data_IF_837957563147
#
_entry.id   IF_837957563147
#
_cell.length_a   1.000
_cell.length_b   1.000
_cell.length_c   1.000
_cell.angle_alpha   90.00
_cell.angle_beta   90.00
_cell.angle_gamma   90.00
#
_symmetry.space_group_name_H-M   'P 1'
#
loop_
_entity.id
_entity.type
_entity.pdbx_description
1 polymer ?
#
# COMPACT_ATOMS: atom_id res chain seq x y z
N UNK A 1 -34.62 -7.66 12.02
CA UNK A 1 -33.03 -7.81 11.56
C UNK A 1 -32.82 -9.11 10.68
N UNK A 2 -31.54 -8.83 10.24
CA UNK A 2 -31.27 -9.72 8.40
C UNK A 2 -29.67 -10.59 9.17
N UNK A 3 -29.27 -11.47 8.18
CA UNK A 3 -28.04 -11.27 8.61
C UNK A 3 -27.19 -11.66 7.41
N UNK A 4 -25.73 -11.91 7.40
CA UNK A 4 -24.32 -12.15 6.87
C UNK A 4 -23.02 -12.77 8.00
N UNK A 5 -22.86 -13.77 7.79
CA UNK A 5 -22.30 -14.56 8.71
C UNK A 5 -22.76 -14.38 10.05
N UNK A 6 -21.71 -14.09 10.77
CA UNK A 6 -22.06 -14.35 12.36
C UNK A 6 -22.43 -11.86 12.57
N UNK A 7 -22.91 -11.59 11.91
CA UNK A 7 -22.85 -10.18 11.73
C UNK A 7 -24.33 -9.59 11.28
N UNK A 8 -25.06 -9.29 12.71
CA UNK A 8 -26.44 -9.22 12.31
C UNK A 8 -26.80 -7.45 11.93
N UNK A 9 -27.27 -7.33 10.67
CA UNK A 9 -27.93 -5.59 10.84
C UNK A 9 -28.98 -5.63 10.42
N UNK A 10 -29.95 -4.13 10.51
CA UNK A 10 -30.78 -3.08 9.69
C UNK A 10 -30.26 -2.68 8.78
N UNK A 11 -31.18 -2.43 8.02
CA UNK A 11 -30.79 -1.45 6.57
C UNK A 11 -32.34 -0.65 6.56
N UNK A 12 -32.15 0.57 6.85
CA UNK A 12 -32.99 1.70 6.48
C UNK A 12 -33.25 2.55 4.98
N UNK A 13 -33.65 3.67 5.04
CA UNK A 13 -33.39 4.55 3.97
C UNK A 13 -32.37 5.03 3.54
N UNK A 14 -31.41 5.33 4.22
CA UNK A 14 -29.99 5.98 4.53
C UNK A 14 -29.23 5.37 4.57
N UNK A 15 -29.19 4.55 6.01
CA UNK A 15 -27.94 3.78 7.32
C UNK A 15 -28.21 2.28 6.91
N UNK A 16 -27.11 1.33 6.91
CA UNK A 16 -26.87 0.44 7.31
C UNK A 16 -26.32 0.26 8.57
N UNK A 17 -26.79 -0.67 9.66
CA UNK A 17 -26.18 -0.80 11.24
C UNK A 17 -26.21 -2.29 11.49
N UNK A 18 -25.08 -2.47 11.64
CA UNK A 18 -24.44 -3.59 12.15
C UNK A 18 -24.34 -4.12 13.56
N UNK A 19 -24.70 -5.49 13.84
CA UNK A 19 -23.64 -5.88 14.83
C UNK A 19 -23.05 -6.63 14.45
N UNK A 20 -22.04 -6.96 15.34
CA UNK A 20 -20.99 -7.68 15.16
C UNK A 20 -21.02 -8.27 16.35
N UNK A 21 -20.77 -9.83 16.71
CA UNK A 21 -20.92 -10.60 17.92
C UNK A 21 -19.71 -11.98 17.31
N UNK A 22 -18.59 -11.50 18.62
CA UNK A 22 -17.63 -12.83 18.51
C UNK A 22 -17.56 -13.30 20.57
N UNK A 23 -17.05 -14.41 20.40
CA UNK A 23 -17.21 -15.65 21.47
C UNK A 23 -16.34 -15.98 21.40
N UNK A 24 -15.42 -16.24 22.60
CA UNK A 24 -14.12 -17.06 22.76
C UNK A 24 -13.82 -17.53 23.92
N UNK A 25 -13.50 -18.48 23.77
CA UNK A 25 -12.66 -18.88 25.66
C UNK A 25 -11.82 -18.33 25.91
N UNK A 26 -12.23 -18.32 27.23
CA UNK A 26 -11.34 -17.49 28.29
C UNK A 26 -11.22 -18.48 29.74
N UNK A 27 -10.16 -18.92 29.94
CA UNK A 27 -9.79 -19.99 30.41
C UNK A 27 -11.03 -20.89 30.83
N UNK A 28 -10.79 -22.27 31.54
CA UNK A 28 -11.40 -23.75 31.36
C UNK A 28 -12.86 -23.47 31.54
N UNK A 29 -13.18 -22.77 31.74
CA UNK A 29 -15.03 -22.49 32.01
C UNK A 29 -16.08 -21.77 31.74
N UNK A 30 -15.10 -20.57 31.16
CA UNK A 30 -15.75 -19.36 30.89
C UNK A 30 -15.55 -19.41 29.03
N UNK A 31 -16.78 -18.46 29.00
CA UNK A 31 -16.37 -17.46 27.48
C UNK A 31 -16.97 -16.15 27.75
N UNK A 32 -15.67 -15.44 26.80
CA UNK A 32 -16.19 -14.39 26.77
C UNK A 32 -17.05 -13.57 25.40
N UNK A 33 -18.29 -13.02 25.57
CA UNK A 33 -19.06 -12.56 24.18
C UNK A 33 -18.19 -11.42 24.55
N UNK A 34 -18.34 -10.39 23.15
CA UNK A 34 -18.10 -9.11 22.63
C UNK A 34 -18.92 -8.74 21.64
N UNK A 35 -19.70 -7.74 21.66
CA UNK A 35 -20.30 -6.89 20.25
C UNK A 35 -19.96 -5.68 19.68
N UNK A 36 -19.94 -5.13 18.87
CA UNK A 36 -19.35 -4.07 18.45
C UNK A 36 -21.02 -3.73 17.65
N UNK A 37 -21.32 -2.33 17.61
CA UNK A 37 -22.63 -1.74 16.71
C UNK A 37 -22.25 -1.08 16.12
N UNK A 38 -21.97 -0.96 14.87
CA UNK A 38 -21.51 0.35 13.81
C UNK A 38 -22.63 0.40 12.81
N UNK A 39 -22.42 1.87 12.40
CA UNK A 39 -23.32 2.45 11.60
C UNK A 39 -22.87 3.07 10.16
N UNK A 40 -22.82 2.99 8.78
CA UNK A 40 -22.40 4.25 7.85
C UNK A 40 -23.89 3.96 7.43
N UNK A 41 -23.76 5.26 6.00
CA UNK A 41 -24.49 5.48 5.07
C UNK A 41 -24.60 4.39 4.00
N UNK A 42 -25.42 4.32 3.33
CA UNK A 42 -25.08 3.36 2.03
C UNK A 42 -24.58 3.74 1.15
N UNK A 43 -24.62 4.97 0.75
CA UNK A 43 -24.08 5.61 -0.60
C UNK A 43 -22.28 5.57 -0.44
N UNK A 44 -21.38 5.63 1.14
CA UNK A 44 -20.38 5.60 1.11
C UNK A 44 -19.71 4.20 0.59
N UNK A 45 -20.16 3.29 0.10
CA UNK A 45 -19.61 2.01 -0.17
C UNK A 45 -19.72 1.89 -1.33
N UNK A 46 -21.19 2.40 -2.49
CA UNK A 46 -21.08 2.52 -3.18
C UNK A 46 -20.19 3.83 -4.45
N UNK A 47 -19.63 4.92 -3.62
CA UNK A 47 -18.78 5.84 -3.62
C UNK A 47 -17.31 5.15 -3.72
N UNK A 48 -17.38 4.55 -2.69
CA UNK A 48 -15.97 3.57 -2.39
C UNK A 48 -15.90 2.51 -3.91
N UNK A 49 -16.72 2.31 -4.01
CA UNK A 49 -16.65 1.21 -5.02
C UNK A 49 -16.22 1.42 -6.24
N UNK A 50 -16.88 2.69 -6.88
CA UNK A 50 -17.29 3.70 -7.99
C UNK A 50 -15.87 3.84 -8.29
N UNK A 51 -14.72 4.44 -7.17
CA UNK A 51 -13.84 5.10 -7.40
C UNK A 51 -12.93 4.09 -7.13
N UNK A 52 -12.32 3.02 -6.52
CA UNK A 52 -12.04 1.98 -6.49
C UNK A 52 -11.92 0.75 -7.00
N UNK A 53 -13.04 0.46 -7.29
CA UNK A 53 -13.25 -0.95 -8.35
C UNK A 53 -14.22 -0.66 -9.45
N UNK A 54 -14.21 0.87 -10.23
CA UNK A 54 -15.30 0.48 -11.00
C UNK A 54 -15.78 -0.40 -12.18
N UNK A 55 -14.79 -1.16 -12.74
CA UNK A 55 -15.01 -2.41 -13.56
C UNK A 55 -15.35 -3.53 -13.12
N UNK A 56 -15.78 -3.47 -11.49
CA UNK A 56 -16.31 -4.79 -11.19
C UNK A 56 -17.82 -4.71 -10.78
N UNK A 57 -18.60 -5.46 -11.84
CA UNK A 57 -19.66 -5.44 -11.62
C UNK A 57 -20.47 -6.28 -10.71
N UNK A 58 -21.30 -5.86 -9.65
CA UNK A 58 -21.87 -6.24 -8.64
C UNK A 58 -23.33 -6.32 -8.05
N UNK A 59 -23.56 -7.61 -8.38
CA UNK A 59 -25.09 -7.88 -7.80
C UNK A 59 -25.46 -7.52 -6.57
N UNK A 60 -26.86 -7.07 -7.04
CA UNK A 60 -27.14 -6.38 -5.71
C UNK A 60 -27.11 -7.86 -4.20
N UNK A 61 -27.12 -8.90 -3.82
CA UNK A 61 -27.00 -9.62 -2.58
C UNK A 61 -24.93 -9.26 -2.75
N UNK A 62 -24.31 -9.52 -3.90
CA UNK A 62 -22.65 -9.08 -3.49
C UNK A 62 -22.97 -7.75 -2.70
N UNK A 63 -23.40 -6.69 -3.16
CA UNK A 63 -23.25 -5.48 -3.09
C UNK A 63 -23.30 -5.21 -1.06
N UNK A 64 -24.91 -6.15 -0.79
CA UNK A 64 -25.42 -6.17 0.99
C UNK A 64 -24.44 -7.09 1.47
N UNK A 65 -23.78 -8.30 1.37
CA UNK A 65 -22.89 -9.02 1.58
C UNK A 65 -21.35 -8.33 1.77
N UNK A 66 -21.00 -7.31 0.83
CA UNK A 66 -19.77 -6.79 0.76
C UNK A 66 -20.01 -5.41 1.90
N UNK A 67 -21.18 -4.85 2.18
CA UNK A 67 -21.08 -4.01 2.87
C UNK A 67 -21.09 -4.16 4.65
N UNK A 68 -21.19 -5.39 4.78
CA UNK A 68 -21.74 -6.42 5.97
C UNK A 68 -20.18 -7.01 6.51
N UNK A 69 -19.35 -7.59 5.85
CA UNK A 69 -18.44 -8.66 5.85
C UNK A 69 -16.99 -8.47 4.94
N UNK A 70 -17.31 -7.11 3.60
CA UNK A 70 -16.20 -7.51 3.05
C UNK A 70 -14.89 -6.28 2.73
N UNK A 71 -13.99 -6.59 2.47
CA UNK A 71 -12.47 -6.26 2.75
C UNK A 71 -12.61 -4.75 2.11
N UNK A 72 -13.12 -4.79 0.80
CA UNK A 72 -13.48 -3.41 0.72
C UNK A 72 -14.69 -2.70 0.97
N UNK A 73 -14.76 -2.41 2.43
CA UNK A 73 -15.56 -1.31 2.44
C UNK A 73 -15.64 -0.19 3.01
N UNK A 74 -15.74 0.94 3.32
CA UNK A 74 -16.06 1.80 4.44
C UNK A 74 -16.15 0.97 5.61
N UNK A 75 -15.29 1.67 6.74
CA UNK A 75 -15.68 1.09 7.86
C UNK A 75 -16.56 1.73 8.71
N UNK A 76 -17.76 1.16 9.54
CA UNK A 76 -19.12 1.45 10.17
C UNK A 76 -18.49 2.64 11.19
N UNK A 77 -19.03 3.99 11.42
CA UNK A 77 -19.34 4.45 12.92
C UNK A 77 -19.47 3.45 13.91
N UNK A 78 -18.00 3.56 15.12
CA UNK A 78 -18.86 2.59 16.16
C UNK A 78 -19.49 3.56 16.95
N UNK A 79 -21.19 2.98 17.03
CA UNK A 79 -21.94 3.42 18.21
C UNK A 79 -21.85 2.58 19.43
N UNK A 80 -21.31 2.00 19.65
CA UNK A 80 -21.48 1.11 20.88
C UNK A 80 -20.60 -0.22 20.54
N UNK A 81 -20.19 -0.55 22.14
CA UNK A 81 -19.08 -1.49 22.04
C UNK A 81 -19.67 -1.97 23.52
N UNK A 82 -19.59 -3.20 23.70
CA UNK A 82 -19.61 -4.31 25.16
C UNK A 82 -19.38 -6.03 25.13
N UNK A 83 -19.03 -6.00 26.38
CA UNK A 83 -18.25 -7.74 26.87
C UNK A 83 -19.15 -7.72 28.09
N UNK A 84 -19.12 -9.14 27.82
CA UNK A 84 -19.84 -10.21 29.19
C UNK A 84 -19.19 -10.91 28.62
N UNK A 85 -18.77 -11.86 30.31
CA UNK A 85 -18.39 -13.51 30.41
C UNK A 85 -19.21 -13.74 30.91
N UNK A 86 -19.97 -15.49 30.45
CA UNK A 86 -20.90 -16.28 30.80
C UNK A 86 -19.93 -17.62 30.82
N UNK A 87 -20.77 -18.37 32.02
CA UNK A 87 -20.48 -19.44 31.95
C UNK A 87 -20.26 -20.60 30.41
N UNK A 88 -19.05 -21.77 30.19
CA UNK A 88 -19.29 -22.15 29.29
C UNK A 88 -20.86 -23.59 29.57
N UNK A 89 -21.34 -23.86 30.36
CA UNK A 89 -22.42 -24.43 30.73
C UNK A 89 -23.69 -23.48 30.54
N UNK A 90 -23.82 -22.68 30.53
CA UNK A 90 -24.83 -21.41 29.80
C UNK A 90 -24.90 -21.19 28.48
N UNK A 91 -26.00 -21.46 27.83
CA UNK A 91 -26.36 -20.89 27.03
C UNK A 91 -25.79 -19.07 26.36
N UNK A 92 -25.14 -18.60 25.54
CA UNK A 92 -24.79 -17.28 25.55
C UNK A 92 -26.75 -16.70 25.33
N UNK A 93 -27.14 -15.37 26.22
CA UNK A 93 -28.04 -14.72 26.22
C UNK A 93 -27.81 -13.37 25.55
N UNK A 94 -28.28 -12.80 24.55
CA UNK A 94 -27.50 -12.17 23.46
C UNK A 94 -28.81 -11.15 23.60
N UNK A 95 -29.77 -11.03 24.60
CA UNK A 95 -31.33 -9.84 24.92
C UNK A 95 -30.50 -8.86 24.74
N UNK A 96 -29.74 -8.63 25.72
CA UNK A 96 -28.98 -6.91 26.48
C UNK A 96 -28.49 -6.35 25.04
N UNK A 97 -27.31 -7.17 24.53
CA UNK A 97 -27.10 -6.53 23.23
C UNK A 97 -28.09 -6.56 21.77
N UNK A 98 -28.83 -6.98 21.72
CA UNK A 98 -30.25 -6.89 21.00
C UNK A 98 -30.95 -5.82 21.26
N UNK A 99 -31.48 -5.27 22.67
CA UNK A 99 -31.88 -4.59 22.70
C UNK A 99 -31.18 -2.89 22.86
N UNK A 100 -29.34 -3.31 23.50
CA UNK A 100 -28.78 -1.71 22.79
C UNK A 100 -28.72 -1.67 21.62
N UNK A 101 -28.78 -2.88 20.88
CA UNK A 101 -28.54 -2.39 19.43
C UNK A 101 -29.34 -1.49 18.52
N UNK A 102 -30.51 -1.86 19.32
CA UNK A 102 -32.21 -1.72 18.51
C UNK A 102 -32.13 0.39 18.95
N UNK A 103 -32.06 -0.28 20.43
CA UNK A 103 -31.61 1.34 20.70
C UNK A 103 -30.63 2.67 20.50
N UNK A 104 -29.86 1.52 20.25
CA UNK A 104 -28.54 3.11 19.78
C UNK A 104 -28.98 3.30 18.34
N UNK A 105 -29.37 2.64 17.49
CA UNK A 105 -29.44 2.98 16.17
C UNK A 105 -30.40 3.86 15.91
N UNK A 106 -31.40 3.54 16.74
CA UNK A 106 -33.26 4.28 16.71
C UNK A 106 -32.83 5.39 17.22
N UNK A 107 -31.62 6.26 18.38
CA UNK A 107 -31.23 7.78 18.92
C UNK A 107 -30.31 7.68 17.62
N UNK A 108 -29.70 7.31 16.82
CA UNK A 108 -28.68 7.69 15.91
C UNK A 108 -29.65 8.12 14.83
N UNK A 109 -30.31 7.13 14.47
CA UNK A 109 -31.19 7.58 13.31
C UNK A 109 -32.44 8.87 13.28
N UNK A 110 -32.40 9.07 14.88
CA UNK A 110 -33.25 10.42 15.22
C UNK A 110 -32.93 11.43 15.00
N UNK A 111 -31.30 11.73 15.68
CA UNK A 111 -30.25 12.41 15.37
C UNK A 111 -29.71 13.19 14.86
N UNK A 112 -29.60 11.68 13.41
CA UNK A 112 -28.52 11.98 12.26
C UNK A 112 -29.49 11.22 11.25
N UNK A 113 -31.03 12.31 10.85
CA UNK A 113 -31.03 11.42 9.38
C UNK A 113 -30.72 11.45 8.35
N UNK A 114 -29.39 11.86 7.92
CA UNK A 114 -29.19 12.25 6.58
C UNK A 114 -27.90 12.22 6.61
N UNK A 115 -27.11 11.61 5.20
CA UNK A 115 -25.86 11.85 5.23
C UNK A 115 -24.90 12.98 5.88
N UNK A 116 -25.77 13.73 5.25
CA UNK A 116 -25.29 15.57 6.08
C UNK A 116 -25.18 15.47 7.58
N UNK A 117 -26.61 15.10 7.93
CA UNK A 117 -25.84 15.30 9.48
C UNK A 117 -24.98 13.95 10.19
N UNK A 118 -24.20 12.51 9.11
CA UNK A 118 -23.33 11.97 9.43
C UNK A 118 -22.36 12.47 9.46
N UNK A 119 -22.19 13.38 8.03
CA UNK A 119 -20.65 13.53 8.35
C UNK A 119 -20.20 14.64 9.66
N UNK A 120 -21.17 15.70 10.33
CA UNK A 120 -21.04 15.67 11.65
C UNK A 120 -20.91 14.96 12.87
N UNK A 121 -21.64 13.55 12.56
CA UNK A 121 -21.05 12.65 13.31
C UNK A 121 -19.61 12.06 13.71
N UNK A 122 -19.52 11.67 12.16
CA UNK A 122 -18.06 11.73 11.96
C UNK A 122 -17.03 12.80 12.38
N UNK A 123 -17.02 13.85 12.22
CA UNK A 123 -15.94 14.52 12.55
C UNK A 123 -16.32 14.86 14.30
N UNK A 124 -17.20 14.57 14.69
CA UNK A 124 -17.23 14.83 16.39
C UNK A 124 -16.97 13.83 16.87
N UNK A 125 -16.84 12.41 16.37
CA UNK A 125 -15.97 10.92 16.57
C UNK A 125 -14.83 10.85 16.42
N UNK A 126 -13.95 11.91 15.26
CA UNK A 126 -12.30 11.82 14.74
C UNK A 126 -11.77 11.77 15.93
N UNK A 127 -11.83 12.53 17.13
CA UNK A 127 -11.30 12.89 18.47
C UNK A 127 -11.05 11.57 19.11
N UNK A 128 -11.74 11.11 19.23
CA UNK A 128 -12.17 9.16 20.35
C UNK A 128 -11.57 7.97 19.49
N UNK A 129 -11.34 8.46 17.83
CA UNK A 129 -11.13 7.39 17.12
C UNK A 129 -9.64 6.98 17.16
N UNK A 130 -9.08 5.54 17.65
CA UNK A 130 -7.57 5.02 17.69
C UNK A 130 -6.79 4.89 16.41
N UNK A 131 -7.88 5.09 15.33
CA UNK A 131 -7.91 4.77 13.40
C UNK A 131 -7.95 6.05 12.73
N UNK A 132 -7.07 6.87 12.51
CA UNK A 132 -7.20 7.80 11.56
C UNK A 132 -7.46 7.57 10.22
N UNK A 133 -6.77 6.46 9.64
CA UNK A 133 -6.96 6.29 8.43
C UNK A 133 -7.77 5.68 7.63
N UNK A 134 -8.63 4.77 9.13
CA UNK A 134 -10.20 4.45 8.96
C UNK A 134 -11.21 5.95 8.19
N UNK A 135 -11.02 6.71 9.75
CA UNK A 135 -11.73 7.81 9.83
C UNK A 135 -11.85 8.79 8.89
N UNK A 136 -10.51 8.74 7.94
CA UNK A 136 -10.57 9.94 7.29
C UNK A 136 -11.39 9.11 5.81
N UNK A 137 -11.27 7.97 5.73
CA UNK A 137 -12.06 8.00 4.46
C UNK A 137 -13.16 7.45 4.70
N UNK A 138 -14.06 7.47 5.71
CA UNK A 138 -15.26 7.83 5.75
C UNK A 138 -15.63 8.88 6.19
N UNK A 139 -15.00 9.68 6.18
CA UNK A 139 -15.12 11.46 6.29
C UNK A 139 -15.44 11.58 4.50
N UNK A 140 -14.48 11.66 3.39
CA UNK A 140 -14.76 11.53 2.78
C UNK A 140 -15.20 11.36 1.95
N UNK A 141 -15.76 10.00 1.97
CA UNK A 141 -16.87 8.99 1.12
C UNK A 141 -18.17 9.55 1.90
N UNK A 142 -18.53 10.34 3.18
CA UNK A 142 -19.60 10.59 3.49
C UNK A 142 -19.71 12.08 2.89
N UNK A 143 -18.35 13.25 2.52
CA UNK A 143 -18.96 14.21 2.07
C UNK A 143 -19.09 14.17 0.79
N UNK A 144 -18.45 12.81 -0.19
CA UNK A 144 -19.37 12.82 -1.39
C UNK A 144 -20.63 12.00 -1.72
N UNK A 145 -21.18 11.63 -0.52
CA UNK A 145 -22.51 11.27 -0.84
C UNK A 145 -23.39 12.20 -0.21
N UNK A 146 -22.90 13.80 0.09
CA UNK A 146 -24.01 14.68 0.20
C UNK A 146 -23.27 15.37 -1.58
N UNK A 147 -22.70 15.46 -1.81
CA UNK A 147 -22.55 15.97 -3.16
C UNK A 147 -21.34 17.40 -2.95
N UNK A 148 -20.44 17.16 -1.67
CA UNK A 148 -19.90 18.06 -1.53
C UNK A 148 -18.37 17.93 -1.84
N UNK A 149 -18.01 17.60 -3.08
CA UNK A 149 -17.36 17.19 -3.36
C UNK A 149 -15.75 17.90 -3.38
N UNK A 150 -15.89 19.46 -3.70
CA UNK A 150 -14.47 20.31 -3.29
C UNK A 150 -14.28 20.19 -2.23
N UNK A 151 -14.89 20.03 -0.88
CA UNK A 151 -14.30 19.62 0.36
C UNK A 151 -14.08 18.45 0.79
N UNK A 152 -14.88 17.34 -0.01
CA UNK A 152 -13.77 15.93 -0.27
C UNK A 152 -12.35 15.83 -0.73
N UNK A 153 -12.37 16.78 -1.76
CA UNK A 153 -10.90 16.43 -2.38
C UNK A 153 -9.72 17.56 -1.73
N UNK A 154 -10.47 18.37 -0.88
CA UNK A 154 -9.81 19.31 -0.20
C UNK A 154 -9.26 18.44 1.15
N UNK A 155 -10.02 17.75 1.74
CA UNK A 155 -9.57 17.01 2.74
C UNK A 155 -8.58 15.86 2.45
N UNK A 156 -9.34 15.38 1.27
CA UNK A 156 -8.19 14.00 1.10
C UNK A 156 -7.21 14.64 0.58
N UNK A 157 -6.69 15.66 -0.28
CA UNK A 157 -5.72 16.11 -0.73
C UNK A 157 -4.61 16.55 0.72
N UNK A 158 -5.53 17.02 2.05
CA UNK A 158 -4.41 17.03 3.07
C UNK A 158 -4.19 15.84 3.93
N UNK A 159 -4.48 15.12 3.66
CA UNK A 159 -4.38 13.81 4.35
C UNK A 159 -3.61 13.51 3.48
N UNK A 160 -3.30 12.99 2.44
CA UNK A 160 -2.15 12.91 1.26
C UNK A 160 -0.95 13.50 1.79
N UNK A 161 -1.00 14.62 1.47
CA UNK A 161 0.15 15.64 2.00
C UNK A 161 0.56 15.34 3.25
N UNK A 162 -0.28 15.08 4.55
CA UNK A 162 0.16 14.34 5.61
C UNK A 162 0.61 12.88 5.84
N UNK A 163 1.09 12.31 4.72
CA UNK A 163 1.11 11.02 4.58
C UNK A 163 0.23 9.75 4.55
N UNK A 164 -0.81 10.47 5.05
CA UNK A 164 -2.14 9.44 5.54
C UNK A 164 -2.79 8.47 4.20
N UNK A 165 -2.87 7.24 4.14
CA UNK A 165 -2.47 6.58 3.19
C UNK A 165 -4.17 5.77 3.20
N UNK A 166 -4.97 6.04 4.29
CA UNK A 166 -6.32 5.07 4.64
C UNK A 166 -5.82 3.49 4.83
N UNK A 167 -6.99 2.76 4.89
CA UNK A 167 -6.82 1.42 5.28
C UNK A 167 -6.73 0.46 3.92
N UNK A 168 -6.74 1.09 2.83
CA UNK A 168 -6.79 0.09 1.73
C UNK A 168 -5.87 0.94 0.09
N UNK A 169 -5.73 -0.21 -0.14
CA UNK A 169 -4.33 0.29 -1.77
C UNK A 169 -5.08 -1.18 -2.32
N UNK A 170 -4.31 -0.39 -4.17
CA UNK A 170 -4.72 -1.02 -4.99
C UNK A 170 -3.42 -1.02 -5.93
N UNK A 171 -3.39 -0.11 -7.07
CA UNK A 171 -1.97 0.26 -7.36
C UNK A 171 -1.90 1.51 -6.56
N UNK A 172 -2.50 2.13 -6.12
CA UNK A 172 -1.79 3.01 -4.60
C UNK A 172 -2.84 2.79 -3.76
N UNK A 173 -2.90 3.95 -2.74
CA UNK A 173 -3.96 4.05 -1.74
C UNK A 173 -5.19 4.55 -1.98
N UNK A 174 -6.10 4.32 -1.22
CA UNK A 174 -7.61 4.61 -1.37
C UNK A 174 -7.90 6.11 -1.34
N UNK A 175 -7.07 7.18 -0.29
CA UNK A 175 -7.35 8.33 -0.11
C UNK A 175 -6.83 9.04 -2.15
N UNK A 176 -5.90 8.72 -2.51
CA UNK A 176 -5.63 9.42 -4.21
C UNK A 176 -6.72 8.69 -5.12
N UNK A 177 -7.31 7.57 -4.56
CA UNK A 177 -8.40 7.25 -6.07
C UNK A 177 -9.65 8.19 -5.53
N UNK A 178 -9.92 8.59 -3.93
CA UNK A 178 -10.96 9.29 -3.60
C UNK A 178 -10.60 10.76 -4.12
N UNK A 179 -9.47 11.16 -3.63
CA UNK A 179 -8.94 12.59 -3.91
C UNK A 179 -9.51 12.90 -5.75
N UNK A 180 -9.35 12.21 -6.34
CA UNK A 180 -9.09 11.94 -8.09
C UNK A 180 -10.78 12.21 -8.20
N UNK A 181 -11.10 11.09 -7.73
CA UNK A 181 -12.77 11.01 -7.88
C UNK A 181 -13.49 12.11 -7.06
N UNK A 182 -13.16 12.82 -6.50
CA UNK A 182 -14.26 14.00 -5.69
C UNK A 182 -13.88 15.11 -6.39
N UNK A 183 -12.27 15.51 -7.52
CA UNK A 183 -12.24 15.70 -8.44
C UNK A 183 -13.10 16.14 -9.72
N UNK A 184 -14.08 15.24 -9.97
CA UNK A 184 -14.26 15.13 -11.34
C UNK A 184 -13.76 14.59 -12.23
N UNK A 185 -14.38 13.64 -13.30
CA UNK A 185 -14.55 12.56 -14.12
C UNK A 185 -13.32 13.09 -15.24
N UNK A 186 -12.29 14.11 -15.16
CA UNK A 186 -10.88 14.76 -15.43
C UNK A 186 -9.94 14.40 -14.98
N UNK A 187 -10.12 14.27 -13.62
CA UNK A 187 -8.99 14.49 -12.62
C UNK A 187 -8.93 12.92 -12.49
N UNK A 188 -10.67 12.19 -12.52
CA UNK A 188 -10.02 11.11 -12.08
C UNK A 188 -9.77 9.90 -13.39
N UNK A 189 -9.82 10.42 -14.63
CA UNK A 189 -9.43 9.94 -15.83
C UNK A 189 -7.90 10.24 -15.61
N UNK A 190 -7.52 10.98 -15.41
CA UNK A 190 -5.68 11.88 -15.68
C UNK A 190 -5.25 10.71 -14.38
N UNK A 191 -5.85 10.59 -13.60
CA UNK A 191 -5.23 9.91 -12.14
C UNK A 191 -5.23 8.53 -13.09
N UNK A 192 -5.91 8.05 -13.09
CA UNK A 192 -5.99 6.17 -14.02
C UNK A 192 -4.89 6.15 -14.97
N UNK A 193 -4.70 6.73 -15.68
CA UNK A 193 -3.89 7.06 -16.81
C UNK A 193 -2.35 7.11 -15.86
N UNK A 194 -2.30 7.72 -14.61
CA UNK A 194 -1.20 7.81 -14.42
C UNK A 194 -0.71 6.64 -13.17
N UNK A 195 -1.67 5.85 -13.21
CA UNK A 195 -1.81 4.55 -12.35
C UNK A 195 -0.87 3.45 -13.19
N UNK A 196 -0.04 3.65 -14.19
CA UNK A 196 0.93 2.86 -15.13
C UNK A 196 2.06 2.16 -14.24
N UNK A 197 2.27 1.21 -14.02
CA UNK A 197 3.51 0.23 -13.62
C UNK A 197 4.88 1.24 -14.35
N UNK A 198 5.75 1.83 -13.68
CA UNK A 198 6.92 2.54 -14.37
C UNK A 198 8.44 1.48 -14.26
N UNK A 199 8.49 0.90 -12.91
CA UNK A 199 9.09 -0.30 -12.46
C UNK A 199 8.74 -1.50 -11.78
N UNK A 200 10.04 -2.04 -11.74
CA UNK A 200 9.19 -3.59 -10.65
C UNK A 200 10.57 -3.78 -9.81
N UNK A 201 10.42 -3.66 -8.30
CA UNK A 201 11.49 -3.61 -7.10
C UNK A 201 11.11 -5.39 -7.17
N UNK A 202 12.24 -5.84 -7.07
CA UNK A 202 12.27 -7.29 -6.63
C UNK A 202 13.58 -7.31 -5.39
N UNK A 203 12.76 -7.68 -4.52
CA UNK A 203 13.42 -8.74 -3.00
C UNK A 203 14.34 -9.77 -3.37
N UNK A 204 15.31 -10.08 -3.46
CA UNK A 204 16.47 -10.98 -3.51
C UNK A 204 16.19 -11.97 -2.16
N UNK A 205 16.53 -13.05 -2.36
CA UNK A 205 16.86 -14.00 -1.02
C UNK A 205 17.06 -15.34 -1.20
N UNK A 206 17.61 -15.75 0.32
CA UNK A 206 18.31 -17.18 -0.23
C UNK A 206 17.50 -18.19 -0.27
N UNK A 207 16.64 -18.26 0.94
CA UNK A 207 15.34 -19.13 1.47
C UNK A 207 14.17 -19.27 0.95
N UNK A 208 13.61 -17.75 0.22
CA UNK A 208 12.32 -17.64 -0.53
C UNK A 208 12.22 -17.16 -1.77
N UNK A 209 11.98 -17.92 -2.54
CA UNK A 209 11.39 -17.39 -4.14
C UNK A 209 11.68 -16.02 -3.92
N UNK A 210 12.32 -15.11 -5.20
CA UNK A 210 12.00 -13.35 -4.94
C UNK A 210 10.54 -13.01 -5.04
N UNK A 211 10.66 -12.05 -4.21
CA UNK A 211 9.07 -11.40 -3.81
C UNK A 211 9.39 -9.79 -5.18
N UNK A 212 8.44 -9.66 -5.93
CA UNK A 212 8.41 -8.76 -6.88
C UNK A 212 7.00 -8.00 -7.07
N UNK A 213 7.28 -6.57 -7.04
CA UNK A 213 5.98 -5.69 -7.18
C UNK A 213 6.18 -4.37 -7.95
N UNK A 214 5.35 -4.09 -8.48
CA UNK A 214 5.11 -2.55 -9.48
C UNK A 214 4.87 -1.50 -8.68
N UNK A 215 5.90 -0.28 -9.27
CA UNK A 215 5.65 0.83 -9.07
C UNK A 215 5.37 1.66 -9.57
N UNK A 216 4.26 2.59 -9.24
CA UNK A 216 3.95 3.92 -10.33
C UNK A 216 4.84 4.83 -9.34
N UNK A 217 5.73 5.50 -10.72
CA UNK A 217 6.73 6.72 -10.31
C UNK A 217 5.56 7.74 -9.52
N UNK A 218 4.72 8.11 -10.14
CA UNK A 218 3.86 9.26 -9.87
C UNK A 218 3.15 8.78 -8.59
N UNK A 219 3.11 8.30 -7.85
CA UNK A 219 2.18 7.50 -6.72
C UNK A 219 3.21 6.91 -5.59
N UNK A 220 4.41 6.39 -5.94
CA UNK A 220 5.26 5.78 -4.88
C UNK A 220 6.47 6.91 -4.86
N UNK A 221 6.80 6.81 -3.35
CA UNK A 221 7.72 7.83 -2.81
C UNK A 221 9.31 7.55 -3.20
N UNK A 222 9.10 6.24 -3.39
CA UNK A 222 10.29 5.96 -3.38
C UNK A 222 11.29 5.45 -2.17
N UNK A 223 10.31 5.20 -1.37
CA UNK A 223 11.23 4.82 -0.09
C UNK A 223 11.65 3.35 -0.11
N UNK A 224 12.98 3.18 -0.77
CA UNK A 224 13.93 1.71 -0.60
C UNK A 224 14.83 2.11 0.80
N UNK A 225 14.88 2.67 1.72
CA UNK A 225 15.48 3.22 2.73
C UNK A 225 15.14 1.56 3.87
N UNK A 226 13.62 0.87 3.99
CA UNK A 226 13.36 0.07 4.94
C UNK A 226 13.86 -0.96 4.16
N UNK A 227 13.66 -1.57 3.14
CA UNK A 227 14.31 -2.95 2.39
C UNK A 227 15.62 -2.93 2.32
N UNK A 228 16.68 -2.00 1.81
CA UNK A 228 18.15 -1.51 2.00
C UNK A 228 18.52 -2.03 3.50
N UNK A 229 17.75 -1.08 4.47
CA UNK A 229 18.03 -1.70 6.04
C UNK A 229 17.56 -3.14 6.37
N UNK A 230 16.75 -3.81 5.89
CA UNK A 230 16.48 -5.31 6.24
C UNK A 230 17.28 -6.37 5.62
N UNK A 231 18.30 -5.74 4.64
CA UNK A 231 19.44 -6.86 3.92
C UNK A 231 20.63 -7.31 4.83
N UNK A 232 20.71 -8.47 5.06
CA UNK A 232 21.83 -9.57 6.30
C UNK A 232 22.52 -9.57 5.58
N UNK A 233 22.98 -9.59 4.18
CA UNK A 233 23.73 -10.44 3.30
C UNK A 233 24.15 -11.63 3.57
N UNK A 234 22.91 -12.39 3.86
CA UNK A 234 22.72 -13.89 3.76
C UNK A 234 21.75 -14.24 3.68
N UNK A 235 20.57 -14.19 3.98
CA UNK A 235 19.11 -14.52 3.94
C UNK A 235 18.52 -13.48 2.65
N UNK A 236 18.62 -12.35 3.25
CA UNK A 236 18.06 -11.43 2.31
C UNK A 236 19.00 -10.33 2.38
N UNK A 237 19.68 -10.01 0.73
CA UNK A 237 21.00 -10.30 0.26
C UNK A 237 21.12 -8.99 -0.43
N UNK A 238 19.61 -9.09 -1.86
CA UNK A 238 19.36 -8.20 -2.87
C UNK A 238 18.49 -7.82 -2.80
N UNK A 239 18.72 -6.40 -3.58
CA UNK A 239 17.59 -5.76 -3.86
C UNK A 239 17.72 -4.80 -5.41
N UNK A 240 16.55 -5.33 -6.54
CA UNK A 240 17.08 -4.78 -8.15
C UNK A 240 15.86 -3.98 -7.99
N UNK A 241 15.70 -2.78 -8.72
CA UNK A 241 15.12 -1.75 -9.04
C UNK A 241 14.89 -1.81 -10.51
N UNK A 242 14.05 -2.53 -11.46
CA UNK A 242 14.07 -2.45 -12.76
C UNK A 242 13.02 -1.57 -13.75
N UNK A 243 13.81 -1.05 -14.54
CA UNK A 243 12.38 0.19 -15.15
C UNK A 243 11.82 -0.88 -16.00
N UNK A 244 10.76 -0.25 -16.17
CA UNK A 244 9.95 -1.04 -17.17
C UNK A 244 9.92 -0.65 -18.64
N UNK A 245 9.88 -1.31 -19.20
CA UNK A 245 9.71 -0.84 -21.05
C UNK A 245 7.99 -0.48 -21.21
N UNK A 246 8.13 0.65 -22.24
CA UNK A 246 6.57 1.01 -23.04
C UNK A 246 5.85 0.29 -23.06
N UNK A 247 4.74 -0.16 -22.29
CA UNK A 247 3.35 -0.51 -22.36
C UNK A 247 3.40 -1.50 -24.19
N UNK A 248 3.28 -2.47 -24.21
CA UNK A 248 3.08 -3.31 -25.18
C UNK A 248 4.61 -3.53 -25.96
N UNK A 249 6.10 -3.15 -25.80
CA UNK A 249 7.24 -2.72 -26.03
C UNK A 249 7.71 -4.64 -25.90
N UNK A 250 8.04 -5.11 -26.98
CA UNK A 250 8.68 -6.55 -27.28
C UNK A 250 9.35 -6.28 -26.06
N UNK A 251 10.23 -7.70 -25.20
CA UNK A 251 11.51 -7.65 -24.60
C UNK A 251 12.51 -7.70 -25.58
N UNK A 252 13.20 -6.31 -25.04
CA UNK A 252 14.50 -6.59 -25.96
C UNK A 252 15.59 -6.53 -24.33
N UNK A 253 16.82 -6.81 -24.51
CA UNK A 253 18.28 -7.24 -23.71
C UNK A 253 18.34 -6.16 -23.74
N UNK A 254 18.50 -5.18 -24.85
CA UNK A 254 19.32 -4.04 -25.44
C UNK A 254 18.70 -3.34 -23.98
N UNK A 255 17.96 -2.69 -24.26
CA UNK A 255 16.76 -1.88 -23.59
C UNK A 255 16.80 -1.81 -22.13
N UNK A 256 17.11 -2.92 -21.47
CA UNK A 256 17.13 -3.61 -19.93
C UNK A 256 17.94 -1.96 -18.88
N UNK A 257 17.06 -1.88 -18.32
CA UNK A 257 17.85 -0.93 -17.40
C UNK A 257 17.41 -1.55 -16.09
N UNK A 258 18.36 -1.47 -14.94
CA UNK A 258 18.23 -1.77 -13.78
C UNK A 258 19.14 -0.77 -12.62
N UNK A 259 18.72 -0.98 -11.63
CA UNK A 259 19.81 -0.83 -10.40
C UNK A 259 19.11 -1.85 -9.58
N UNK A 260 20.74 -2.02 -8.96
CA UNK A 260 20.59 -3.44 -8.01
C UNK A 260 21.90 -3.04 -6.55
N UNK A 261 21.31 -3.76 -5.36
CA UNK A 261 22.48 -4.02 -4.57
C UNK A 261 22.41 -5.13 -3.93
N UNK A 262 23.99 -5.64 -3.38
CA UNK A 262 23.73 -6.90 -3.12
C UNK A 262 25.12 -6.75 -1.84
N UNK A 263 24.56 -7.59 -0.54
CA UNK A 263 25.30 -7.13 0.92
C UNK A 263 24.44 -7.29 1.71
N UNK A 264 25.26 -6.62 2.75
CA UNK A 264 24.14 -6.64 4.25
C UNK A 264 24.17 -4.64 4.37
N UNK A 265 23.31 -4.47 5.11
CA UNK A 265 22.69 -2.92 5.70
C UNK A 265 23.89 -1.67 6.09
N UNK A 266 25.16 -2.58 6.28
CA UNK A 266 26.09 -2.31 6.82
C UNK A 266 27.26 -1.94 5.73
N UNK A 267 27.23 -3.10 4.44
CA UNK A 267 28.25 -2.64 3.12
C UNK A 267 27.29 -3.51 2.60
N UNK A 268 27.21 -2.63 1.40
CA UNK A 268 26.75 -3.67 -0.24
C UNK A 268 27.34 -3.01 -1.33
N UNK A 269 27.65 -3.36 -2.29
CA UNK A 269 27.55 -3.08 -3.65
C UNK A 269 26.58 -2.59 -4.44
N UNK A 270 26.84 -1.55 -5.19
CA UNK A 270 25.72 -1.29 -6.29
C UNK A 270 25.88 -1.32 -7.64
N UNK A 271 24.96 -2.10 -8.39
CA UNK A 271 25.42 -2.11 -10.06
C UNK A 271 24.38 -1.30 -10.60
N UNK A 272 24.60 -0.95 -11.41
CA UNK A 272 23.80 -0.29 -12.28
C UNK A 272 23.95 -1.21 -14.00
N UNK A 273 22.99 -1.88 -14.19
CA UNK A 273 22.58 -2.24 -15.86
C UNK A 273 21.72 -1.24 -16.93
N UNK A 274 22.75 -1.03 -17.92
CA UNK A 274 22.21 0.37 -18.62
C UNK A 274 23.04 0.01 -20.15
N UNK A 275 21.84 0.85 -21.50
CA UNK A 275 22.47 0.27 -22.91
C UNK A 275 24.11 0.96 -22.63
N UNK A 276 25.30 0.94 -23.37
CA UNK A 276 26.61 0.99 -23.22
C UNK A 276 26.85 2.52 -24.13
N UNK A 277 25.37 2.42 -24.86
CA UNK A 277 25.47 3.84 -25.91
C UNK A 277 26.76 3.67 -26.75
N UNK A 278 27.83 2.77 -27.21
CA UNK A 278 28.96 2.21 -27.91
C UNK A 278 28.27 1.46 -28.96
N UNK A 279 28.25 1.40 -30.59
CA UNK A 279 28.12 0.59 -31.44
C UNK A 279 28.89 -0.18 -31.77
N UNK A 280 29.40 -1.04 -30.77
CA UNK A 280 30.18 -2.08 -30.50
C UNK A 280 29.90 -3.33 -30.44
N UNK A 281 28.72 -3.46 -30.63
CA UNK A 281 27.63 -4.62 -30.75
C UNK A 281 27.43 -5.67 -29.08
N UNK A 282 28.35 -4.79 -28.36
CA UNK A 282 27.39 -5.36 -27.08
C UNK A 282 25.95 -4.01 -26.63
N UNK A 283 25.53 -4.23 -26.02
CA UNK A 283 23.94 -3.84 -26.32
C UNK A 283 23.30 -3.10 -24.98
N UNK A 284 23.77 -3.67 -24.07
CA UNK A 284 24.15 -3.08 -22.46
C UNK A 284 25.05 -3.50 -21.61
N UNK A 285 25.74 -3.02 -20.63
CA UNK A 285 26.77 -3.30 -19.49
C UNK A 285 26.14 -3.18 -18.08
N UNK A 286 27.00 -4.21 -17.45
CA UNK A 286 26.87 -4.04 -16.01
C UNK A 286 27.95 -3.49 -15.63
N UNK A 287 27.72 -2.52 -14.99
CA UNK A 287 29.11 -1.75 -14.15
C UNK A 287 28.51 -1.38 -12.55
N UNK A 288 29.56 -1.94 -11.70
CA UNK A 288 29.42 -1.56 -10.71
C UNK A 288 29.99 0.08 -10.41
N UNK A 289 28.96 0.82 -8.96
CA UNK A 289 29.73 1.69 -8.84
C UNK A 289 30.28 2.10 -8.23
N UNK A 290 31.19 3.49 -7.86
CA UNK A 290 31.88 3.61 -7.30
C UNK A 290 31.71 5.02 -6.99
N UNK A 291 32.22 5.40 -6.04
CA UNK A 291 32.37 6.81 -5.45
C UNK A 291 33.48 8.06 -5.85
N UNK A 292 32.78 8.76 -6.97
CA UNK A 292 33.83 9.68 -7.56
C UNK A 292 34.85 10.35 -6.19
N UNK A 293 36.05 10.59 -6.81
CA UNK A 293 37.36 11.68 -5.58
C UNK A 293 37.32 10.55 -4.65
N UNK A 294 36.84 9.70 -4.73
CA UNK A 294 38.32 8.48 -3.53
C UNK A 294 39.03 7.87 -4.09
N UNK A 295 40.10 7.67 -3.85
CA UNK A 295 41.54 6.89 -4.31
C UNK A 295 41.37 5.65 -3.77
N UNK A 296 41.32 4.80 -5.10
CA UNK A 296 41.13 3.78 -5.31
C UNK A 296 42.16 2.66 -4.76
N UNK A 297 43.28 3.40 -3.82
CA UNK A 297 44.67 2.38 -3.31
C UNK A 297 43.46 2.21 -1.46
N UNK A 298 42.78 2.02 -1.46
CA UNK A 298 41.84 1.88 0.06
C UNK A 298 41.60 0.23 -0.08
N UNK A 299 41.82 -0.23 0.63
CA UNK A 299 41.75 -1.85 1.01
C UNK A 299 40.49 -2.32 0.59
N UNK A 300 40.09 -3.36 -0.29
CA UNK A 300 39.31 -3.95 -0.52
C UNK A 300 38.07 -4.24 0.76
N UNK A 301 37.03 -3.68 0.43
CA UNK A 301 35.79 -4.17 1.73
C UNK A 301 35.51 -5.67 1.17
N UNK A 302 35.47 -6.19 2.55
CA UNK A 302 34.58 -7.57 2.12
C UNK A 302 32.75 -7.47 2.25
N UNK A 303 32.10 -7.31 0.73
CA UNK A 303 30.65 -7.40 1.31
C UNK A 303 30.08 -9.16 1.09
N UNK A 304 29.79 -8.87 1.96
CA UNK A 304 29.23 -10.56 2.09
C UNK A 304 28.11 -10.32 1.57
N UNK A 305 28.02 -11.49 0.12
CA UNK A 305 27.16 -11.26 -0.57
C UNK A 305 27.30 -13.10 -1.53
N UNK A 306 26.42 -13.47 -2.17
CA UNK A 306 26.12 -14.61 -2.79
C UNK A 306 26.62 -14.58 -4.00
N UNK A 307 26.76 -13.29 -4.55
CA UNK A 307 28.21 -12.99 -5.85
C UNK A 307 29.37 -13.12 -5.25
N UNK A 308 29.57 -13.50 -4.24
CA UNK A 308 31.04 -13.25 -3.70
C UNK A 308 32.11 -12.59 -4.75
N UNK A 309 32.14 -10.92 -5.08
CA UNK A 309 33.00 -10.05 -5.39
C UNK A 309 33.51 -9.17 -4.47
N UNK A 310 34.97 -9.13 -4.59
CA UNK A 310 35.83 -7.82 -3.42
C UNK A 310 35.31 -6.27 -4.27
N UNK A 311 35.17 -5.82 -3.71
CA UNK A 311 34.58 -4.32 -3.61
C UNK A 311 35.61 -3.47 -3.39
N UNK A 312 35.86 -2.62 -4.35
CA UNK A 312 37.37 -1.30 -3.28
C UNK A 312 35.99 -0.76 -2.28
N UNK A 313 36.89 -0.31 -1.40
CA UNK A 313 35.94 0.62 -0.66
C UNK A 313 34.96 1.25 -0.83
N UNK A 314 35.59 2.31 -1.84
CA UNK A 314 34.69 3.59 -2.51
C UNK A 314 33.71 2.81 -3.35
N UNK A 315 33.28 1.52 -3.59
CA UNK A 315 32.76 1.03 -3.98
C UNK A 315 31.24 0.14 -3.03
N UNK A 316 32.02 0.19 -2.17
CA UNK A 316 30.86 0.01 -0.60
C UNK A 316 29.59 0.35 0.05
N UNK A 317 28.78 0.53 -0.28
CA UNK A 317 28.02 1.59 0.59
C UNK A 317 27.45 1.34 1.56
N UNK A 318 26.67 1.83 2.51
CA UNK A 318 26.13 2.00 3.74
C UNK A 318 24.05 2.14 2.98
N UNK A 319 23.61 1.25 3.93
CA UNK A 319 21.96 1.54 3.17
C UNK A 319 21.51 2.61 3.22
N UNK A 320 21.98 3.79 4.02
CA UNK A 320 21.36 4.92 4.17
C UNK A 320 21.91 5.66 2.73
N UNK A 321 23.35 5.65 2.18
CA UNK A 321 23.86 6.36 0.87
C UNK A 321 23.19 5.15 -0.14
N UNK A 322 23.11 4.13 -0.38
CA UNK A 322 22.35 3.14 -1.21
C UNK A 322 20.76 3.62 -1.32
N UNK A 323 19.90 4.02 -0.54
CA UNK A 323 18.66 4.75 -0.64
C UNK A 323 18.29 5.80 -1.51
N UNK A 324 19.82 6.65 -1.25
CA UNK A 324 19.55 7.95 -1.65
C UNK A 324 19.97 7.47 -3.26
N UNK A 325 20.96 6.79 -3.58
CA UNK A 325 21.28 6.41 -5.18
C UNK A 325 19.40 5.78 -5.52
N UNK A 326 19.26 4.95 -4.92
CA UNK A 326 17.92 4.28 -5.52
C UNK A 326 17.09 5.00 -5.80
N UNK A 327 16.62 5.88 -4.73
CA UNK A 327 15.81 6.99 -4.55
C UNK A 327 16.34 8.12 -5.82
N UNK A 328 17.19 8.57 -6.45
CA UNK A 328 17.54 9.12 -7.56
C UNK A 328 17.60 8.33 -9.09
N UNK A 329 17.75 7.28 -8.90
CA UNK A 329 17.55 6.36 -10.12
C UNK A 329 15.92 6.10 -10.37
N UNK A 330 15.22 5.81 -9.31
CA UNK A 330 13.35 5.89 -9.27
C UNK A 330 13.11 7.43 -10.18
N UNK A 331 13.39 8.14 -9.63
CA UNK A 331 12.86 9.43 -10.25
C UNK A 331 13.95 9.55 -11.83
N UNK A 332 14.81 9.51 -11.87
CA UNK A 332 15.37 9.86 -13.13
C UNK A 332 15.97 8.92 -14.64
N UNK A 333 15.62 7.84 -13.58
CA UNK A 333 16.24 6.74 -14.52
C UNK A 333 17.80 6.70 -14.71
N UNK A 334 18.55 7.49 -13.86
CA UNK A 334 20.13 7.88 -14.16
C UNK A 334 20.64 8.01 -12.84
N UNK A 335 21.72 7.59 -12.75
CA UNK A 335 22.60 8.29 -11.50
C UNK A 335 23.11 9.53 -11.10
N UNK A 336 22.93 9.89 -9.94
CA UNK A 336 23.15 11.21 -9.67
C UNK A 336 24.83 11.70 -9.97
N UNK A 337 25.16 12.84 -9.77
CA UNK A 337 26.40 13.22 -9.98
C UNK A 337 27.53 13.16 -8.87
N UNK A 338 28.40 12.39 -9.08
CA UNK A 338 29.48 12.02 -8.32
C UNK A 338 29.80 10.81 -7.68
N UNK A 339 29.27 9.76 -9.48
CA UNK A 339 29.57 8.05 -8.92
C UNK A 339 30.59 7.75 -10.28
N UNK A 340 31.32 6.92 -10.03
CA UNK A 340 31.40 6.50 -11.42
C UNK A 340 31.80 5.18 -11.82
N UNK A 341 31.50 4.41 -12.94
CA UNK A 341 31.11 3.03 -13.28
C UNK A 341 32.36 2.39 -13.34
N UNK A 342 32.42 1.44 -13.38
CA UNK A 342 33.31 0.00 -13.47
C UNK A 342 32.94 -1.05 -14.09
N UNK A 343 33.02 -1.30 -15.71
CA UNK A 343 32.41 -2.30 -16.17
C UNK A 343 33.11 -3.82 -15.55
N UNK A 344 32.25 -4.56 -15.30
CA UNK A 344 32.07 -5.67 -15.15
C UNK A 344 31.44 -7.54 -16.06
N UNK A 345 30.42 -6.51 -16.78
CA UNK A 345 29.61 -7.61 -17.96
C UNK A 345 29.04 -6.99 -18.81
N UNK A 346 29.25 -7.22 -20.07
CA UNK A 346 28.34 -6.89 -21.45
C UNK A 346 27.62 -7.78 -21.64
N UNK A 347 26.53 -7.55 -22.41
CA UNK A 347 25.38 -7.66 -22.62
C UNK A 347 24.95 -8.01 -24.06
N UNK A 348 24.97 -9.17 -24.72
CA UNK A 348 24.63 -8.97 -26.34
C UNK A 348 23.02 -9.01 -26.83
N UNK A 349 22.98 -9.05 -27.98
CA UNK A 349 21.08 -8.36 -28.00
C UNK A 349 20.56 -9.80 -27.67
N UNK A 350 21.57 -10.97 -28.01
CA UNK A 350 20.76 -12.21 -27.45
C UNK A 350 20.55 -12.47 -26.17
N UNK A 351 21.09 -11.37 -25.03
CA UNK A 351 21.21 -11.77 -23.58
C UNK A 351 22.21 -12.53 -23.37
N UNK A 352 23.33 -12.74 -24.04
CA UNK A 352 24.46 -13.71 -23.82
C UNK A 352 25.27 -12.57 -22.91
N UNK A 353 25.98 -13.05 -22.02
CA UNK A 353 26.76 -12.12 -20.98
C UNK A 353 28.51 -12.56 -21.26
N UNK A 354 29.20 -11.38 -21.19
CA UNK A 354 30.71 -11.69 -21.21
C UNK A 354 31.48 -10.91 -20.26
N UNK A 355 31.81 -11.79 -19.50
CA UNK A 355 32.68 -10.83 -18.57
C UNK A 355 33.58 -9.58 -19.02
N UNK A 356 34.05 -8.22 -18.22
CA UNK A 356 34.78 -7.46 -18.90
C UNK A 356 36.09 -7.51 -18.13
#
# INVERSE_FOLDING_TARGET
>A
MRFVSNTGFIVDDVYITSLSVTVHRVGKDLLQMSWTTGIKPMAVDDILWASFLPDVQMGTRMRLNRRINGTFRVWPLTLDEGRRQVAIASQPDWSDALGQFSRVHAEFVAKHPTAASFVEAVRAHSDAEQRPSVNIVREITALLATGANAEAADVADAAIARGEQGNMSSATYVTKYLAAYAKGPQAYSAFTASLVPTHDVTRISAEQPPWSTELMRAHHQGRFDQELRALDGADRWGLVLEVRPPVGAEKDHAAVRYLQSAGSAAAMMLEIRQPDGLDHGDVSVRSVIGRSGVNPGLQDVAVTSHLSENVYHHEAFTAAEAADVFRAYYHDDALPAGYTLRPVEAYSVTGEARRL
#
